data_IF_581313841114
#
_entry.id   IF_581313841114
#
_cell.length_a   1.000
_cell.length_b   1.000
_cell.length_c   1.000
_cell.angle_alpha   90.00
_cell.angle_beta   90.00
_cell.angle_gamma   90.00
#
_symmetry.space_group_name_H-M   'P 1'
#
loop_
_entity.id
_entity.type
_entity.pdbx_description
1 polymer ?
#
# COMPACT_ATOMS: atom_id res chain seq x y z
N UNK A 1 8.42 -4.56 -1.93
CA UNK A 1 8.56 -4.12 -0.33
C UNK A 1 7.74 -3.20 -0.08
N UNK A 2 7.36 -2.55 -0.82
CA UNK A 2 5.95 -1.15 -0.66
C UNK A 2 4.54 -2.11 -0.33
N UNK A 3 4.04 -2.65 -1.22
CA UNK A 3 2.76 -2.89 -0.44
C UNK A 3 2.91 -4.24 0.27
N UNK A 4 4.03 -4.49 0.61
CA UNK A 4 4.02 -5.32 2.06
C UNK A 4 3.82 -4.55 3.31
N UNK A 5 4.98 -2.91 3.73
CA UNK A 5 4.58 -2.17 4.27
C UNK A 5 3.13 -1.66 4.29
N UNK A 6 2.66 -1.37 3.24
CA UNK A 6 0.68 -1.25 3.60
C UNK A 6 -0.21 -2.25 4.07
N UNK A 7 0.51 -3.07 3.45
CA UNK A 7 -0.74 -4.29 4.30
C UNK A 7 -0.43 -4.62 5.89
N UNK A 8 0.60 -4.23 6.18
CA UNK A 8 1.43 -4.04 8.06
C UNK A 8 0.89 -3.20 8.27
N UNK A 9 0.49 -2.11 7.48
CA UNK A 9 0.08 -0.31 8.49
C UNK A 9 -1.49 -0.52 8.57
N UNK A 10 -1.98 -1.39 7.47
CA UNK A 10 -3.24 -1.69 7.28
C UNK A 10 -3.64 -2.41 8.62
N UNK A 11 -3.19 -3.50 9.05
CA UNK A 11 -3.21 -4.15 10.07
C UNK A 11 -3.03 -3.36 11.85
N UNK A 12 -2.12 -2.87 11.78
CA UNK A 12 -1.56 -2.39 12.88
C UNK A 12 -2.74 -1.02 13.17
N UNK A 13 -2.72 -0.76 12.07
CA UNK A 13 -3.89 0.62 12.57
C UNK A 13 -5.70 -0.13 12.71
N UNK A 14 -5.85 -1.27 12.45
CA UNK A 14 -7.05 -2.02 12.53
C UNK A 14 -7.11 -2.20 14.26
N UNK A 15 -6.06 -2.84 14.51
CA UNK A 15 -5.18 -3.28 16.06
C UNK A 15 -5.35 -2.18 16.91
N UNK A 16 -4.83 -0.77 16.66
CA UNK A 16 -4.81 -0.01 17.47
C UNK A 16 -6.09 1.17 17.17
N UNK A 17 -6.93 1.27 16.43
CA UNK A 17 -7.86 1.66 16.20
C UNK A 17 -9.19 1.00 16.96
N UNK A 18 -8.95 -0.58 17.49
CA UNK A 18 -10.24 -1.49 18.01
C UNK A 18 -9.83 -0.98 18.99
N UNK A 19 -8.44 -0.94 19.76
CA UNK A 19 -7.93 -0.70 21.42
C UNK A 19 -8.39 0.41 21.89
N UNK A 20 -8.51 1.31 21.20
CA UNK A 20 -8.29 2.87 21.15
C UNK A 20 -9.65 3.01 21.40
N UNK A 21 -10.48 2.51 20.85
CA UNK A 21 -11.96 2.83 20.86
C UNK A 21 -12.70 2.00 22.27
N UNK A 22 -11.96 1.30 22.76
CA UNK A 22 -12.14 0.00 23.58
C UNK A 22 -11.91 0.79 25.23
N UNK A 23 -11.87 1.56 25.20
CA UNK A 23 -11.14 2.69 26.02
C UNK A 23 -12.68 4.08 26.75
N UNK A 24 -13.17 4.19 25.72
CA UNK A 24 -14.62 4.78 26.00
C UNK A 24 -14.62 6.10 26.21
N UNK A 25 -12.83 6.45 26.33
CA UNK A 25 -13.51 7.92 26.46
C UNK A 25 -13.11 8.80 24.66
N UNK A 26 -13.68 10.10 25.06
CA UNK A 26 -14.46 10.73 23.67
C UNK A 26 -12.79 10.42 22.87
N UNK A 27 -11.62 11.15 23.38
CA UNK A 27 -10.77 11.19 22.70
C UNK A 27 -10.22 10.10 22.07
N UNK A 28 -10.13 9.08 22.71
CA UNK A 28 -9.64 7.79 22.37
C UNK A 28 -10.57 7.24 21.06
N UNK A 29 -11.64 7.49 21.24
CA UNK A 29 -13.21 7.47 20.38
C UNK A 29 -12.12 8.05 18.78
N UNK A 30 -12.41 9.25 19.14
CA UNK A 30 -11.65 10.29 17.67
C UNK A 30 -10.15 9.62 17.34
N UNK A 31 -9.30 9.39 18.31
CA UNK A 31 -8.24 8.76 17.90
C UNK A 31 -8.64 7.32 16.88
N UNK A 32 -9.52 6.54 17.52
CA UNK A 32 -10.00 5.39 16.77
C UNK A 32 -10.51 5.62 15.62
N UNK A 33 -11.13 6.28 15.41
CA UNK A 33 -12.08 6.55 14.19
C UNK A 33 -11.07 7.12 12.94
N UNK A 34 -9.96 7.95 13.30
CA UNK A 34 -8.87 8.32 12.13
C UNK A 34 -8.21 7.46 11.89
N UNK A 35 -7.96 6.61 13.13
CA UNK A 35 -7.00 5.13 12.62
C UNK A 35 -7.80 4.27 11.83
N UNK A 36 -9.07 4.06 11.77
CA UNK A 36 -9.61 3.26 11.26
C UNK A 36 -9.94 3.88 9.74
N UNK A 37 -9.97 4.80 9.37
CA UNK A 37 -10.16 5.60 8.31
C UNK A 37 -8.42 5.32 7.34
N UNK A 38 -7.53 5.50 8.16
CA UNK A 38 -5.79 5.28 7.61
C UNK A 38 -6.48 3.96 7.61
N UNK A 39 -6.84 2.57 7.94
CA UNK A 39 -6.47 1.26 8.03
C UNK A 39 -7.32 1.28 6.20
N UNK A 40 -8.31 2.22 6.37
CA UNK A 40 -9.42 2.04 4.62
C UNK A 40 -8.34 2.12 3.88
N UNK A 41 -7.26 3.38 4.04
CA UNK A 41 -7.06 4.06 3.07
C UNK A 41 -5.50 3.38 2.41
N UNK A 42 -4.91 2.47 3.52
CA UNK A 42 -3.69 1.75 3.20
C UNK A 42 -4.42 0.32 2.61
N UNK A 43 -5.51 -0.04 3.21
CA UNK A 43 -5.95 -1.44 3.01
C UNK A 43 -6.33 -1.03 0.84
N UNK A 44 -7.03 0.08 0.82
CA UNK A 44 -7.20 -0.26 -0.73
C UNK A 44 -6.34 0.01 -1.59
N UNK A 45 -5.42 1.19 -1.41
CA UNK A 45 -4.00 1.08 -1.76
C UNK A 45 -2.54 -0.25 -1.53
N UNK A 46 -2.95 -1.19 -0.88
CA UNK A 46 -2.73 -2.27 -0.94
C UNK A 46 -3.19 -3.48 -1.70
N UNK A 47 -4.75 -3.46 -2.17
CA UNK A 47 -5.56 -3.85 -3.05
C UNK A 47 -5.33 -3.89 -4.09
N UNK A 48 -5.79 -2.47 -4.76
CA UNK A 48 -4.81 -1.88 -6.11
C UNK A 48 -3.46 -2.51 -6.43
N UNK A 49 -2.83 -2.43 -5.87
CA UNK A 49 -1.05 -2.44 -6.12
C UNK A 49 -1.03 -4.33 -6.12
N UNK A 50 -2.10 -4.92 -5.31
CA UNK A 50 -1.97 -6.39 -5.37
C UNK A 50 -3.12 -6.64 -6.57
N UNK A 51 -4.04 -6.38 -6.90
CA UNK A 51 -4.69 -6.09 -7.92
C UNK A 51 -3.90 -6.03 -9.63
N UNK A 52 -3.24 -4.92 -9.76
CA UNK A 52 -2.26 -4.76 -10.79
C UNK A 52 -1.03 -5.46 -11.08
N UNK A 53 -0.90 -6.33 -9.90
CA UNK A 53 0.67 -7.64 -9.91
C UNK A 53 -0.33 -8.41 -10.78
N UNK A 54 -0.98 -8.95 -10.26
CA UNK A 54 -2.09 -10.14 -10.66
C UNK A 54 -2.15 -9.78 -12.19
N UNK A 55 -2.57 -9.10 -12.82
CA UNK A 55 -2.63 -8.41 -14.09
C UNK A 55 -1.18 -8.65 -14.76
N UNK A 56 0.16 -8.56 -14.12
CA UNK A 56 1.22 -8.79 -14.79
C UNK A 56 1.82 -7.12 -14.66
N UNK A 57 1.06 -6.49 -14.16
CA UNK A 57 1.70 -5.00 -14.21
C UNK A 57 3.19 -4.86 -13.70
N UNK A 58 3.93 -4.08 -13.70
CA UNK A 58 5.02 -3.98 -13.17
C UNK A 58 4.88 -3.32 -12.17
N UNK A 59 6.00 -4.25 -10.85
CA UNK A 59 5.79 -3.63 -9.63
C UNK A 59 6.52 -1.96 -9.47
N UNK A 60 5.32 -1.35 -8.62
CA UNK A 60 5.77 -0.05 -8.99
C UNK A 60 7.44 -0.05 -8.20
N UNK A 61 8.67 1.04 -8.93
CA UNK A 61 9.98 1.11 -8.75
C UNK A 61 10.54 0.07 -9.56
N UNK A 62 9.94 -1.11 -10.45
CA UNK A 62 11.12 -2.01 -11.36
C UNK A 62 10.93 -1.29 -12.89
N UNK A 63 12.35 -0.36 -12.80
CA UNK A 63 12.32 0.59 -14.39
C UNK A 63 13.15 -0.49 -15.03
N UNK A 64 12.35 -1.24 -15.88
CA UNK A 64 12.56 -1.70 -17.56
C UNK A 64 13.81 -1.05 -18.29
N UNK A 65 15.03 -1.22 -18.29
CA UNK A 65 15.72 -0.67 -19.08
C UNK A 65 15.87 -1.07 -20.37
N UNK A 66 15.16 -0.71 -21.50
CA UNK A 66 14.78 -1.29 -22.03
C UNK A 66 16.41 -1.01 -23.13
N UNK A 67 17.53 -1.15 -23.32
CA UNK A 67 18.49 -1.47 -24.06
C UNK A 67 18.19 -1.64 -25.31
N UNK A 68 18.10 -0.24 -26.30
CA UNK A 68 18.09 -0.75 -27.79
C UNK A 68 19.36 -0.65 -28.56
N UNK A 69 19.28 -1.47 -29.02
CA UNK A 69 20.96 -2.49 -29.47
C UNK A 69 20.28 -1.32 -30.81
N UNK A 70 21.51 -0.34 -30.91
CA UNK A 70 21.62 0.33 -32.29
C UNK A 70 22.60 -0.72 -33.39
N UNK A 71 21.48 -1.43 -34.66
CA UNK A 71 22.06 -1.61 -35.57
C UNK A 71 22.83 -0.59 -36.90
N UNK A 72 24.38 -0.95 -36.49
CA UNK A 72 25.03 0.02 -37.54
C UNK A 72 24.44 -0.54 -39.20
N UNK A 73 24.93 0.30 -39.84
CA UNK A 73 24.30 -0.12 -41.36
C UNK A 73 25.91 -0.63 -42.08
N UNK A 74 25.77 -1.73 -42.08
CA UNK A 74 26.57 -2.42 -43.15
C UNK A 74 26.82 -1.66 -44.29
N UNK A 75 28.07 -0.96 -44.36
CA UNK A 75 28.31 0.16 -45.45
C UNK A 75 29.11 -1.07 -46.16
#
# INVERSE_FOLDING_TARGET
>A
MEMLSYLILTILYLLASTIAVAFGAAAYSAAGFFGYLCMVCYGIDAFLKGRALNKGELAQGLHVVTKKTPVSPQA
#
